data_IF_242739604359
#
_entry.id   IF_242739604359
#
_cell.length_a   1.000
_cell.length_b   1.000
_cell.length_c   1.000
_cell.angle_alpha   90.00
_cell.angle_beta   90.00
_cell.angle_gamma   90.00
#
_symmetry.space_group_name_H-M   'P 1'
#
loop_
_entity.id
_entity.type
_entity.pdbx_description
1 polymer ?
#
# COMPACT_ATOMS: atom_id res chain seq x y z
N UNK A 1 15.57 0.88 22.24
CA UNK A 1 14.34 0.53 22.74
C UNK A 1 14.49 -1.07 23.51
N UNK A 2 14.02 -1.11 24.28
CA UNK A 2 13.67 -2.43 24.98
C UNK A 2 13.45 -3.52 24.28
N UNK A 3 13.54 -4.55 23.92
CA UNK A 3 13.01 -5.53 23.02
C UNK A 3 11.95 -6.51 23.92
N UNK A 4 10.71 -6.32 23.03
CA UNK A 4 9.41 -6.80 23.57
C UNK A 4 9.99 -8.07 23.94
N UNK A 5 9.41 -9.23 24.94
CA UNK A 5 9.58 -10.58 25.81
C UNK A 5 8.29 -10.87 24.94
N UNK A 6 7.95 -11.68 24.67
CA UNK A 6 6.69 -12.43 24.17
C UNK A 6 6.24 -13.15 25.35
N UNK A 7 7.29 -13.64 26.46
CA UNK A 7 7.21 -14.57 27.21
C UNK A 7 6.98 -13.56 28.85
N UNK A 8 6.44 -13.11 29.06
CA UNK A 8 6.39 -12.04 30.35
C UNK A 8 5.72 -12.65 31.46
N UNK A 9 6.83 -13.19 32.60
CA UNK A 9 6.22 -13.10 34.31
C UNK A 9 5.51 -12.01 34.24
N UNK A 10 3.97 -12.81 35.20
CA UNK A 10 2.84 -11.79 35.55
C UNK A 10 3.15 -10.45 36.47
N UNK A 11 4.72 -10.41 36.69
CA UNK A 11 5.20 -9.42 37.55
C UNK A 11 5.70 -8.90 37.41
N UNK A 12 6.57 -8.84 36.30
CA UNK A 12 7.60 -8.07 35.36
C UNK A 12 6.49 -6.63 34.47
N UNK A 13 7.16 -5.87 34.91
CA UNK A 13 6.90 -4.12 34.46
C UNK A 13 7.01 -3.92 32.89
N UNK A 14 5.91 -3.32 31.85
CA UNK A 14 5.87 -3.46 30.77
C UNK A 14 7.04 -2.67 30.09
N UNK A 15 7.58 -3.31 28.84
CA UNK A 15 8.89 -3.06 28.23
C UNK A 15 8.46 -1.15 27.91
N UNK A 16 7.28 -1.13 27.46
CA UNK A 16 6.89 0.31 27.14
C UNK A 16 6.68 1.23 28.22
N UNK A 17 6.34 0.95 29.74
CA UNK A 17 6.48 1.26 31.15
C UNK A 17 7.86 2.05 31.10
N UNK A 18 9.12 0.94 30.92
CA UNK A 18 10.13 1.12 31.48
C UNK A 18 10.84 2.13 30.20
N UNK A 19 10.18 3.00 29.52
CA UNK A 19 10.85 3.80 28.91
C UNK A 19 10.37 5.17 29.59
N UNK A 20 11.81 5.47 29.52
CA UNK A 20 11.86 6.97 30.64
C UNK A 20 11.56 8.53 29.82
N UNK A 21 12.08 8.15 28.51
CA UNK A 21 12.61 9.35 27.89
C UNK A 21 11.25 9.28 26.81
N UNK A 22 10.45 10.55 26.93
CA UNK A 22 9.40 11.17 26.57
C UNK A 22 9.25 11.27 25.31
N UNK A 23 10.27 11.48 24.49
CA UNK A 23 10.65 11.52 23.01
C UNK A 23 10.05 10.48 21.94
N UNK A 24 11.21 9.57 22.81
CA UNK A 24 10.89 7.70 22.65
C UNK A 24 9.40 7.05 22.43
N UNK A 25 8.47 8.04 23.51
CA UNK A 25 6.96 7.71 23.63
C UNK A 25 6.33 8.15 22.60
N UNK A 26 6.43 9.28 22.33
CA UNK A 26 5.90 10.40 21.27
C UNK A 26 6.12 8.97 19.95
N UNK A 27 7.07 8.91 19.36
CA UNK A 27 7.38 8.34 18.31
C UNK A 27 6.74 7.24 18.54
N UNK A 28 6.87 6.21 19.55
CA UNK A 28 6.11 4.96 19.30
C UNK A 28 4.38 4.77 18.85
N UNK A 29 3.78 6.20 19.44
CA UNK A 29 2.85 6.87 19.57
C UNK A 29 2.34 6.96 18.26
N UNK A 30 3.23 7.98 17.19
CA UNK A 30 2.83 8.11 16.10
C UNK A 30 3.18 6.81 15.12
N UNK A 31 4.33 6.00 15.29
CA UNK A 31 4.78 4.11 14.46
C UNK A 31 3.15 3.86 14.66
N UNK A 32 2.75 3.36 16.35
CA UNK A 32 1.40 2.95 16.41
C UNK A 32 -0.02 3.48 15.49
N UNK A 33 -0.26 4.79 15.47
CA UNK A 33 -1.06 5.25 14.27
C UNK A 33 -0.56 5.16 13.11
N UNK A 34 0.27 5.68 12.72
CA UNK A 34 0.90 5.13 11.13
C UNK A 34 0.63 3.59 10.84
N UNK A 35 0.97 2.83 11.74
CA UNK A 35 0.56 1.00 11.52
C UNK A 35 -0.89 1.04 11.42
N UNK A 36 -2.02 1.52 12.07
CA UNK A 36 -3.25 1.30 12.29
C UNK A 36 -3.62 2.26 10.87
N UNK A 37 -3.75 3.19 10.61
CA UNK A 37 -3.78 3.88 9.59
C UNK A 37 -3.21 2.62 8.01
N UNK A 38 -2.11 2.43 8.07
CA UNK A 38 -2.06 1.41 7.15
C UNK A 38 -3.12 0.62 6.68
N UNK A 39 -3.04 -0.53 7.71
CA UNK A 39 -3.74 -1.37 7.92
C UNK A 39 -5.32 -1.15 7.43
N UNK A 40 -6.19 0.04 8.51
CA UNK A 40 -7.13 0.54 7.53
C UNK A 40 -7.25 1.10 5.85
N UNK A 41 -6.00 1.42 5.54
CA UNK A 41 -5.91 1.45 4.09
C UNK A 41 -5.79 0.07 3.28
N UNK A 42 -5.59 -0.66 3.94
CA UNK A 42 -5.65 -2.01 3.18
C UNK A 42 -6.38 -2.71 2.99
N UNK A 43 -7.39 -2.62 4.58
CA UNK A 43 -8.55 -3.07 4.42
C UNK A 43 -9.55 -2.54 3.46
N UNK A 44 -9.31 -0.88 2.99
CA UNK A 44 -9.66 -0.28 2.10
C UNK A 44 -9.92 -0.65 0.43
N UNK A 45 -8.59 -0.91 0.31
CA UNK A 45 -7.71 -1.27 -0.64
C UNK A 45 -8.38 -2.58 -1.21
N UNK A 46 -8.44 -3.50 -0.31
CA UNK A 46 -8.74 -4.97 -0.75
C UNK A 46 -10.06 -4.82 -0.89
N UNK A 47 -10.98 -4.37 -0.23
CA UNK A 47 -12.42 -4.55 -0.95
C UNK A 47 -12.66 -3.62 -2.28
N UNK A 48 -11.83 -2.33 -2.51
CA UNK A 48 -12.15 -2.18 -3.86
C UNK A 48 -11.52 -2.99 -5.12
N UNK A 49 -10.28 -3.87 -4.74
CA UNK A 49 -9.80 -5.01 -5.37
C UNK A 49 -10.96 -5.77 -5.53
N UNK A 50 -11.44 -6.35 -4.70
CA UNK A 50 -12.72 -7.76 -4.67
C UNK A 50 -14.09 -6.92 -5.25
N UNK A 51 -14.54 -5.37 -5.65
CA UNK A 51 -15.45 -4.86 -6.22
C UNK A 51 -14.69 -4.76 -7.87
N UNK A 52 -13.83 -4.48 -7.98
CA UNK A 52 -13.22 -4.31 -9.29
C UNK A 52 -13.08 -5.85 -9.88
N UNK A 53 -12.88 -6.56 -9.18
CA UNK A 53 -12.64 -8.42 -9.56
C UNK A 53 -14.33 -8.89 -10.02
N UNK A 54 -14.90 -8.43 -9.30
CA UNK A 54 -16.57 -8.60 -9.38
C UNK A 54 -17.00 -7.91 -10.99
N UNK A 55 -16.99 -6.80 -10.61
CA UNK A 55 -17.44 -6.07 -12.49
C UNK A 55 -16.87 -6.10 -13.48
N UNK A 56 -15.45 -6.81 -13.10
CA UNK A 56 -14.93 -6.49 -14.35
C UNK A 56 -13.85 -8.07 -14.60
N UNK A 57 -14.94 -8.75 -14.00
CA UNK A 57 -13.65 -10.11 -14.45
C UNK A 57 -13.54 -10.55 -15.88
N UNK A 58 -14.85 -10.46 -16.83
CA UNK A 58 -14.63 -10.60 -17.95
C UNK A 58 -14.24 -9.62 -18.88
N UNK A 59 -13.81 -8.56 -18.57
CA UNK A 59 -13.06 -7.75 -19.63
C UNK A 59 -11.23 -7.88 -19.21
N UNK A 60 -11.22 -8.30 -18.41
CA UNK A 60 -9.63 -8.60 -18.10
C UNK A 60 -8.98 -9.83 -18.77
N UNK A 61 -8.28 -10.14 -19.74
CA UNK A 61 -7.51 -10.90 -20.12
C UNK A 61 -6.45 -11.64 -20.01
N UNK A 62 -7.13 -12.67 -18.63
CA UNK A 62 -6.05 -13.26 -17.85
C UNK A 62 -5.16 -14.42 -18.64
N UNK A 63 -5.35 -14.87 -19.97
CA UNK A 63 -4.55 -15.70 -20.83
C UNK A 63 -2.88 -14.91 -20.67
N UNK A 64 -2.90 -13.59 -21.13
CA UNK A 64 -1.80 -13.11 -21.04
C UNK A 64 -1.42 -12.50 -19.94
N UNK A 65 -1.59 -12.56 -18.63
CA UNK A 65 -1.13 -12.76 -17.19
C UNK A 65 -0.79 -13.81 -16.59
N UNK A 66 -1.33 -14.86 -17.08
CA UNK A 66 -0.57 -15.76 -15.93
C UNK A 66 -0.68 -16.99 -16.74
N UNK A 67 0.20 -18.12 -17.02
CA UNK A 67 -0.03 -19.31 -17.54
C UNK A 67 -0.51 -20.33 -16.25
N UNK A 68 -1.84 -20.36 -16.73
CA UNK A 68 -2.82 -21.47 -15.55
C UNK A 68 -2.98 -22.23 -16.00
N UNK A 69 -2.65 -23.87 -15.55
CA UNK A 69 -2.90 -25.03 -15.87
C UNK A 69 -4.43 -26.03 -16.22
N UNK A 70 -5.46 -24.54 -15.36
CA UNK A 70 -6.49 -25.18 -15.46
C UNK A 70 -7.43 -23.69 -15.72
N UNK A 71 -8.08 -23.36 -16.61
CA UNK A 71 -8.96 -22.54 -16.71
C UNK A 71 -9.92 -21.49 -15.13
N UNK A 72 -9.19 -21.07 -14.62
CA UNK A 72 -9.92 -20.64 -13.75
C UNK A 72 -11.21 -20.10 -13.70
N UNK A 73 -12.24 -20.25 -13.02
CA UNK A 73 -13.69 -19.25 -12.62
C UNK A 73 -13.94 -18.60 -13.15
N UNK A 74 -15.24 -18.25 -13.89
CA UNK A 74 -15.89 -17.33 -14.41
C UNK A 74 -15.42 -15.32 -13.99
N UNK A 75 -14.94 -15.50 -12.51
CA UNK A 75 -14.63 -14.61 -11.73
C UNK A 75 -13.49 -14.47 -11.42
N UNK A 76 -12.85 -13.82 -11.76
CA UNK A 76 -11.47 -13.15 -11.71
C UNK A 76 -10.51 -13.65 -10.26
N UNK A 77 -9.41 -13.68 -9.94
CA UNK A 77 -8.70 -13.38 -8.46
C UNK A 77 -8.49 -11.91 -8.27
N UNK A 78 -8.37 -11.82 -6.90
CA UNK A 78 -8.15 -10.74 -6.63
C UNK A 78 -6.61 -10.01 -7.28
N UNK A 79 -5.67 -11.10 -6.30
CA UNK A 79 -4.31 -11.38 -6.56
C UNK A 79 -4.25 -10.85 -8.66
N UNK A 80 -5.17 -11.26 -9.81
CA UNK A 80 -5.11 -11.58 -10.47
C UNK A 80 -5.32 -9.67 -11.37
N UNK A 81 -6.26 -9.12 -10.43
CA UNK A 81 -6.71 -7.51 -10.51
C UNK A 81 -5.51 -7.11 -10.28
N UNK A 82 -4.75 -7.35 -9.14
CA UNK A 82 -3.58 -6.74 -8.50
C UNK A 82 -2.50 -6.55 -9.25
N UNK A 83 -1.97 -7.79 -10.29
CA UNK A 83 -1.12 -7.57 -11.40
C UNK A 83 -1.13 -7.45 -11.90
N UNK A 84 -2.48 -6.90 -12.79
CA UNK A 84 -3.11 -6.49 -13.76
C UNK A 84 -2.98 -4.79 -13.65
N UNK A 85 -3.26 -4.13 -12.50
CA UNK A 85 -3.07 -3.29 -12.34
C UNK A 85 -1.54 -2.50 -12.15
N UNK A 86 -1.05 -3.27 -11.58
CA UNK A 86 0.46 -2.91 -11.32
C UNK A 86 0.89 -2.81 -12.52
N UNK A 87 1.06 -3.50 -13.16
CA UNK A 87 1.34 -3.47 -14.85
C UNK A 87 1.28 -2.54 -15.45
N UNK A 88 -0.52 -2.11 -15.56
CA UNK A 88 -1.13 -1.21 -16.51
C UNK A 88 -1.28 0.31 -16.09
N UNK A 89 -1.23 0.34 -14.61
CA UNK A 89 -1.16 1.44 -13.86
C UNK A 89 -0.97 2.92 -14.73
N UNK A 90 -0.08 2.97 -14.93
CA UNK A 90 0.82 4.09 -15.85
C UNK A 90 0.13 4.70 -16.84
N UNK A 91 -0.12 3.37 -17.97
CA UNK A 91 -0.66 3.24 -19.06
C UNK A 91 -2.19 3.31 -19.01
N UNK A 92 -2.70 3.36 -17.85
CA UNK A 92 -4.22 4.01 -17.51
C UNK A 92 -4.47 5.20 -16.97
N UNK A 93 -3.14 5.53 -16.46
CA UNK A 93 -3.34 7.25 -16.42
C UNK A 93 -2.74 7.88 -17.17
N UNK A 94 -2.10 7.74 -18.64
CA UNK A 94 -1.44 8.24 -19.44
C UNK A 94 -2.83 8.24 -20.72
N UNK A 95 -2.86 7.48 -20.75
CA UNK A 95 -4.67 7.49 -21.13
C UNK A 95 -5.81 8.37 -20.95
N UNK A 96 -5.63 8.34 -19.50
CA UNK A 96 -7.03 9.24 -18.72
C UNK A 96 -6.24 10.44 -18.08
N UNK A 97 -5.98 11.59 -18.97
CA UNK A 97 -4.74 12.65 -18.39
C UNK A 97 -5.99 13.54 -17.60
N UNK A 98 -7.34 13.43 -17.50
CA UNK A 98 -8.54 14.16 -16.93
C UNK A 98 -8.64 13.67 -15.45
N UNK A 99 -7.89 12.87 -14.96
CA UNK A 99 -7.59 12.24 -13.31
C UNK A 99 -7.01 13.36 -12.92
N UNK A 100 -7.39 14.03 -11.66
CA UNK A 100 -6.72 14.72 -11.34
C UNK A 100 -5.33 14.86 -10.51
N UNK A 101 -5.65 13.36 -10.05
CA UNK A 101 -3.98 12.52 -9.39
C UNK A 101 -3.08 12.92 -10.99
N UNK A 102 -3.63 11.78 -11.89
CA UNK A 102 -2.41 12.43 -13.29
C UNK A 102 -2.33 13.85 -13.52
N UNK A 103 -3.19 14.19 -12.86
CA UNK A 103 -2.45 16.03 -13.13
C UNK A 103 -1.39 16.26 -12.42
N UNK A 104 -2.07 15.74 -11.22
CA UNK A 104 -0.95 16.26 -10.34
C UNK A 104 0.76 15.73 -10.08
N UNK A 105 0.48 14.61 -10.89
CA UNK A 105 1.96 13.40 -11.18
C UNK A 105 2.53 14.08 -12.14
N UNK A 106 1.92 14.58 -13.42
CA UNK A 106 2.50 15.29 -14.64
C UNK A 106 3.21 16.49 -14.28
N UNK A 107 2.58 17.25 -13.49
CA UNK A 107 2.89 18.90 -13.04
C UNK A 107 4.01 18.88 -12.05
N UNK A 108 4.28 17.81 -11.37
CA UNK A 108 5.26 17.67 -10.50
C UNK A 108 7.01 16.96 -11.06
N UNK A 109 6.33 16.22 -12.26
CA UNK A 109 7.44 15.71 -13.12
C UNK A 109 8.24 16.93 -14.51
N UNK A 110 7.27 17.67 -14.24
CA UNK A 110 7.32 19.16 -15.39
C UNK A 110 8.19 19.83 -14.70
N UNK A 111 8.42 20.06 -13.24
CA UNK A 111 8.95 21.08 -12.37
C UNK A 111 10.04 20.31 -11.81
N UNK A 112 11.69 20.87 -13.06
CA UNK A 112 12.72 19.58 -12.54
C UNK A 112 13.52 20.66 -11.12
N UNK A 113 12.94 21.57 -10.14
CA UNK A 113 13.73 21.81 -9.10
C UNK A 113 13.37 20.97 -7.80
N UNK A 114 12.89 19.66 -7.97
CA UNK A 114 13.11 18.53 -7.56
C UNK A 114 14.59 17.70 -6.97
N UNK A 115 15.53 17.93 -8.29
CA UNK A 115 16.71 17.99 -8.43
C UNK A 115 17.85 17.95 -7.69
N UNK A 116 17.58 18.99 -7.46
CA UNK A 116 18.38 20.07 -6.69
C UNK A 116 18.45 19.76 -5.01
N UNK A 117 17.60 19.36 -4.40
CA UNK A 117 17.63 19.22 -2.86
C UNK A 117 18.20 18.03 -2.64
N UNK A 118 18.30 17.44 -3.56
CA UNK A 118 18.97 15.42 -3.22
C UNK A 118 20.67 15.61 -3.48
N UNK A 119 20.98 16.76 -4.17
CA UNK A 119 22.43 16.71 -4.39
C UNK A 119 23.28 17.66 -2.98
N UNK A 120 22.58 18.02 -2.34
CA UNK A 120 22.91 18.98 -1.20
C UNK A 120 22.59 18.22 0.32
N UNK A 121 23.49 16.93 0.40
CA UNK A 121 23.58 15.89 1.96
C UNK A 121 24.29 14.92 1.43
#
# INVERSE_FOLDING_TARGET
MPKMKHYRKKNEKHPVELIEDEKAKEQIVQTVKAIEGYVMCCCITMGILQFVSLKYSGCINTTKLRYLQTPSKEIVSETTIAHYLQRNIFSIMAKNQEIPITKIIMQKQSEPEFYEDLQVS
#
